data_IF_541915140912
#
_entry.id   IF_541915140912
#
_cell.length_a   1.000
_cell.length_b   1.000
_cell.length_c   1.000
_cell.angle_alpha   90.00
_cell.angle_beta   90.00
_cell.angle_gamma   90.00
#
_symmetry.space_group_name_H-M   'P 1'
#
loop_
_entity.id
_entity.type
_entity.pdbx_description
1 polymer ?
#
# COMPACT_ATOMS: atom_id res chain seq x y z
N UNK A 1 -15.12 -6.28 19.07
CA UNK A 1 -14.02 -6.73 18.21
C UNK A 1 -13.76 -5.34 17.47
N UNK A 2 -12.49 -4.40 17.51
CA UNK A 2 -11.61 -3.87 17.17
C UNK A 2 -11.27 -3.63 15.97
N UNK A 3 -11.70 -4.28 15.06
CA UNK A 3 -11.75 -4.28 13.62
C UNK A 3 -11.38 -3.19 12.76
N UNK A 4 -9.85 -2.81 12.75
CA UNK A 4 -9.74 -1.27 11.53
C UNK A 4 -9.57 -0.34 12.54
N UNK A 5 -10.35 -0.19 13.39
CA UNK A 5 -10.12 1.66 14.60
C UNK A 5 -8.87 1.44 15.51
N UNK A 6 -8.39 0.47 15.91
CA UNK A 6 -6.92 0.32 16.56
C UNK A 6 -5.64 0.21 15.53
N UNK A 7 -4.60 1.25 15.50
CA UNK A 7 -3.51 1.35 14.82
C UNK A 7 -2.93 0.58 15.37
N UNK A 8 -1.73 -0.35 14.56
CA UNK A 8 -0.64 -1.22 15.23
C UNK A 8 0.23 -0.46 16.32
N UNK A 9 0.26 -0.81 17.58
CA UNK A 9 0.92 -0.19 18.95
C UNK A 9 2.39 -0.44 18.90
N UNK A 10 3.15 -1.09 18.11
CA UNK A 10 4.23 -1.60 18.44
C UNK A 10 4.94 -0.56 17.03
N UNK A 11 6.25 -0.50 17.12
CA UNK A 11 7.46 0.27 16.15
C UNK A 11 6.65 0.32 15.27
N UNK A 12 5.96 0.70 13.71
CA UNK A 12 4.97 0.80 12.53
C UNK A 12 6.42 0.69 11.39
N UNK A 13 6.15 -0.55 10.73
CA UNK A 13 7.10 -0.62 9.81
C UNK A 13 6.11 -1.00 8.20
N UNK A 14 5.11 0.08 8.88
CA UNK A 14 4.25 0.03 7.37
C UNK A 14 5.05 0.79 6.05
N UNK A 15 6.33 1.77 5.83
CA UNK A 15 7.13 2.06 5.25
C UNK A 15 7.43 0.85 4.55
N UNK A 16 8.09 -0.13 5.12
CA UNK A 16 8.63 -1.41 4.90
C UNK A 16 7.48 -2.17 3.80
N UNK A 17 6.52 -2.29 4.22
CA UNK A 17 5.15 -2.95 3.65
C UNK A 17 4.78 -2.27 2.44
N UNK A 18 4.78 -0.88 2.31
CA UNK A 18 4.28 -0.18 1.19
C UNK A 18 5.96 -0.46 0.32
N UNK A 19 6.83 -0.56 0.64
CA UNK A 19 8.07 -0.72 -0.27
C UNK A 19 7.88 -2.33 -0.97
N UNK A 20 7.55 -3.48 -0.16
CA UNK A 20 7.36 -4.38 -0.17
C UNK A 20 6.34 -4.77 -1.45
N UNK A 21 5.29 -3.69 -1.12
CA UNK A 21 4.62 -4.17 -2.74
C UNK A 21 4.85 -3.99 -4.20
N UNK A 22 4.97 -2.52 -3.76
CA UNK A 22 5.49 -1.67 -4.98
C UNK A 22 6.93 -2.21 -5.85
N UNK A 23 7.43 -3.86 -5.22
CA UNK A 23 8.78 -3.90 -5.73
C UNK A 23 8.01 -5.38 -6.35
N UNK A 24 7.24 -5.84 -5.56
CA UNK A 24 6.53 -7.19 -6.06
C UNK A 24 5.65 -6.61 -7.40
N UNK A 25 5.42 -5.68 -7.53
CA UNK A 25 4.45 -4.71 -8.81
C UNK A 25 5.29 -4.64 -9.38
N UNK A 26 6.37 -4.18 -9.30
CA UNK A 26 7.91 -3.99 -10.05
C UNK A 26 8.16 -5.48 -10.73
N UNK A 27 8.35 -6.20 -9.83
CA UNK A 27 8.60 -7.66 -10.59
C UNK A 27 7.69 -8.63 -10.82
N UNK A 28 7.02 -8.08 -10.99
CA UNK A 28 5.77 -8.89 -11.61
C UNK A 28 5.08 -8.09 -12.97
N UNK A 29 5.59 -6.85 -13.38
CA UNK A 29 5.58 -6.48 -14.73
C UNK A 29 4.14 -5.61 -14.50
N UNK A 30 3.68 -5.92 -13.39
CA UNK A 30 1.77 -4.55 -13.00
C UNK A 30 1.89 -3.69 -13.68
N UNK A 31 3.41 -2.91 -13.85
CA UNK A 31 3.38 -1.54 -14.03
C UNK A 31 5.00 -1.57 -15.13
N UNK A 32 5.35 -0.30 -15.50
CA UNK A 32 6.95 -0.20 -15.89
C UNK A 32 7.62 0.13 -14.93
N UNK A 33 7.20 0.88 -13.69
CA UNK A 33 8.34 1.58 -12.61
C UNK A 33 7.44 1.98 -11.71
N UNK A 34 7.94 1.64 -10.51
CA UNK A 34 7.05 2.38 -9.43
C UNK A 34 6.86 3.72 -8.74
N UNK A 35 8.02 4.51 -10.21
CA UNK A 35 8.12 6.03 -10.01
C UNK A 35 6.69 6.21 -10.73
N UNK A 36 5.60 5.69 -11.29
CA UNK A 36 4.17 5.91 -11.77
C UNK A 36 3.52 5.74 -10.43
N UNK A 37 3.40 5.37 -9.01
CA UNK A 37 2.88 5.67 -7.82
C UNK A 37 3.16 7.48 -7.53
N UNK A 38 2.23 7.91 -7.75
CA UNK A 38 2.68 9.45 -7.48
C UNK A 38 1.55 9.89 -6.26
N UNK A 39 0.69 8.78 -5.51
CA UNK A 39 0.27 8.98 -4.50
C UNK A 39 0.06 7.68 -4.09
N UNK A 40 0.01 7.44 -2.62
CA UNK A 40 0.10 6.12 -1.76
C UNK A 40 -0.70 6.94 -0.32
N UNK A 41 -1.38 6.37 -0.06
CA UNK A 41 -2.19 6.03 1.12
C UNK A 41 -2.56 4.24 1.94
N UNK A 42 -1.23 4.15 3.04
CA UNK A 42 -1.50 3.20 3.55
C UNK A 42 -1.68 2.91 5.11
N UNK A 43 -2.55 2.22 5.99
CA UNK A 43 -2.35 2.17 7.07
C UNK A 43 -2.21 0.55 7.22
N UNK A 44 -1.52 0.39 9.08
CA UNK A 44 -1.69 -0.74 9.35
C UNK A 44 -2.66 -0.92 10.59
N UNK A 45 -3.53 -1.68 10.49
CA UNK A 45 -4.57 -2.13 11.86
C UNK A 45 -4.57 -3.26 12.04
N UNK A 46 -4.75 -3.97 13.28
CA UNK A 46 -4.90 -5.08 13.45
C UNK A 46 -6.42 -5.93 12.81
N UNK A 47 -6.52 -7.31 12.27
CA UNK A 47 -7.31 -7.53 11.81
C UNK A 47 -7.48 -8.93 12.76
N UNK A 48 -8.23 -9.97 12.21
CA UNK A 48 -8.43 -11.23 12.59
C UNK A 48 -8.01 -12.46 11.73
N UNK A 49 -8.16 -12.18 10.73
CA UNK A 49 -7.02 -12.48 9.68
C UNK A 49 -5.92 -11.70 9.07
N UNK A 50 -4.45 -11.59 9.22
CA UNK A 50 -3.40 -11.22 8.74
C UNK A 50 -3.41 -11.21 7.02
N UNK A 51 -3.95 -10.31 6.13
CA UNK A 51 -3.85 -9.82 4.82
C UNK A 51 -3.46 -8.13 4.79
N UNK A 52 -3.77 -8.00 3.67
CA UNK A 52 -3.13 -6.89 2.71
C UNK A 52 -4.44 -6.50 1.68
N UNK A 53 -4.72 -5.59 2.22
CA UNK A 53 -5.84 -4.78 1.38
C UNK A 53 -5.65 -4.05 0.40
N UNK A 54 -6.09 -3.53 -0.51
CA UNK A 54 -5.35 -2.88 -2.23
C UNK A 54 -6.03 -3.01 -3.13
N UNK A 55 -5.80 -1.51 -3.09
CA UNK A 55 -6.64 -0.67 -4.34
C UNK A 55 -6.02 0.08 -5.08
N UNK A 56 -5.56 -0.13 -6.42
CA UNK A 56 -4.71 0.37 -7.31
C UNK A 56 -6.22 1.55 -8.39
N UNK A 57 -5.77 2.40 -8.67
CA UNK A 57 -6.42 3.59 -9.51
C UNK A 57 -5.99 3.77 -10.48
N UNK A 58 -5.99 4.25 -11.49
CA UNK A 58 -5.56 4.68 -12.68
C UNK A 58 -5.47 6.15 -12.66
N UNK A 59 -4.56 7.35 -12.84
CA UNK A 59 -4.52 8.77 -12.83
C UNK A 59 -4.59 9.06 -13.85
N UNK A 60 -5.59 10.04 -14.97
CA UNK A 60 -5.30 10.43 -16.23
C UNK A 60 -4.35 11.38 -15.80
N UNK A 61 -3.45 11.66 -16.92
CA UNK A 61 -2.63 12.86 -16.79
C UNK A 61 -3.39 14.46 -16.59
N UNK A 62 -3.13 15.15 -16.07
CA UNK A 62 -3.95 16.27 -15.95
C UNK A 62 -2.84 17.18 -16.66
N UNK A 63 -3.44 17.22 -18.28
CA UNK A 63 -2.90 19.00 -18.81
C UNK A 63 -2.42 19.93 -18.19
N UNK A 64 -0.73 20.22 -17.90
CA UNK A 64 -0.85 21.15 -17.37
C UNK A 64 -0.44 22.43 -17.91
#
# INVERSE_FOLDING_TARGET
MLRGEIGHTKKPDLDNMAKQLKDAMSRTGFWGDDRQVVSLRCSKCYAAVPHWEVAVYPLEARDA
#
